data_IF_298688524748
#
_entry.id   IF_298688524748
#
_cell.length_a   1.000
_cell.length_b   1.000
_cell.length_c   1.000
_cell.angle_alpha   90.00
_cell.angle_beta   90.00
_cell.angle_gamma   90.00
#
_symmetry.space_group_name_H-M   'P 1'
#
loop_
_entity.id
_entity.type
_entity.pdbx_description
1 polymer ?
#
# COMPACT_ATOMS: atom_id res chain seq x y z
N UNK A 1 -5.35 -7.58 4.71
CA UNK A 1 -3.87 -7.74 4.41
C UNK A 1 -3.10 -8.35 4.52
N UNK A 2 -3.18 -9.30 5.71
CA UNK A 2 -2.61 -10.51 6.63
C UNK A 2 -2.91 -11.83 5.97
N UNK A 3 -3.69 -11.61 5.17
CA UNK A 3 -5.01 -12.84 4.58
C UNK A 3 -4.76 -13.37 3.28
N UNK A 4 -3.86 -13.46 2.48
CA UNK A 4 -3.83 -14.07 1.50
C UNK A 4 -3.16 -15.11 1.73
N UNK A 5 -3.21 -16.41 0.77
CA UNK A 5 -3.24 -17.72 0.57
C UNK A 5 -1.77 -17.50 0.11
N UNK A 6 -0.67 -17.40 0.88
CA UNK A 6 0.95 -16.76 0.61
C UNK A 6 1.67 -17.72 2.13
N UNK A 7 2.72 -18.26 1.88
CA UNK A 7 3.44 -18.49 3.25
C UNK A 7 3.95 -17.45 3.90
N UNK A 8 3.14 -17.28 4.83
CA UNK A 8 2.78 -15.97 6.05
C UNK A 8 4.57 -15.18 6.15
N UNK A 9 5.45 -16.46 6.08
CA UNK A 9 6.78 -15.72 6.61
C UNK A 9 7.67 -15.09 5.83
N UNK A 10 6.98 -15.02 4.37
CA UNK A 10 7.57 -14.21 3.16
C UNK A 10 6.87 -13.29 3.14
N UNK A 11 5.69 -12.67 3.88
CA UNK A 11 4.98 -11.84 3.97
C UNK A 11 5.28 -10.46 4.99
N UNK A 12 5.16 -9.39 4.80
CA UNK A 12 5.88 -8.42 5.72
C UNK A 12 4.54 -7.36 5.05
N UNK A 13 3.78 -6.54 6.40
CA UNK A 13 2.76 -5.77 6.14
C UNK A 13 3.49 -4.67 6.75
N UNK A 14 3.76 -3.11 5.74
CA UNK A 14 4.27 -1.74 6.49
C UNK A 14 3.24 -1.07 6.79
N UNK A 15 2.70 -0.92 7.06
CA UNK A 15 1.74 0.87 7.64
C UNK A 15 2.11 2.09 7.89
N UNK A 16 1.82 2.85 7.09
CA UNK A 16 2.14 4.37 7.30
C UNK A 16 1.17 5.04 7.88
N UNK A 17 1.31 5.77 8.87
CA UNK A 17 0.58 6.81 9.37
C UNK A 17 0.65 8.39 9.28
N UNK A 18 0.51 9.11 8.44
CA UNK A 18 0.99 10.30 8.14
C UNK A 18 0.13 11.27 8.90
N UNK A 19 -0.32 11.04 9.65
CA UNK A 19 -0.74 11.58 11.71
C UNK A 19 -0.14 12.05 12.48
N UNK A 20 0.36 10.47 13.09
CA UNK A 20 1.14 10.06 14.00
C UNK A 20 0.35 9.93 15.30
N UNK A 21 -0.64 9.47 15.01
CA UNK A 21 -1.32 9.33 16.10
C UNK A 21 -1.33 8.10 16.50
N UNK A 22 -1.41 8.28 17.90
CA UNK A 22 -1.16 7.03 19.06
C UNK A 22 -2.25 6.36 19.24
N UNK A 23 -3.65 6.54 18.78
CA UNK A 23 -4.72 6.19 18.46
C UNK A 23 -4.57 5.06 17.43
N UNK A 24 -3.64 5.37 16.45
CA UNK A 24 -3.75 4.67 15.24
C UNK A 24 -2.73 3.69 15.48
N UNK A 25 -1.59 3.99 16.27
CA UNK A 25 -0.96 2.77 16.63
C UNK A 25 -1.50 1.81 17.41
N UNK A 26 -1.90 2.82 18.71
CA UNK A 26 -3.11 1.50 19.65
C UNK A 26 -3.91 0.37 18.88
N UNK A 27 -4.54 1.16 17.92
CA UNK A 27 -5.75 0.37 17.17
C UNK A 27 -4.67 -1.32 15.98
N UNK A 28 -3.56 -0.77 15.83
CA UNK A 28 -2.89 -1.68 14.98
C UNK A 28 -2.40 -2.61 16.11
N UNK A 29 -2.29 -2.34 17.55
CA UNK A 29 -1.66 -2.83 18.60
C UNK A 29 -2.83 -4.16 18.63
N UNK A 30 -4.35 -3.70 18.87
CA UNK A 30 -4.76 -4.50 19.16
C UNK A 30 -5.25 -5.51 18.16
N UNK A 31 -5.44 -4.71 16.87
CA UNK A 31 -5.72 -5.71 15.53
C UNK A 31 -4.63 -6.68 15.65
N UNK A 32 -2.99 -6.54 16.06
CA UNK A 32 -1.88 -7.46 16.11
C UNK A 32 -2.19 -8.72 16.85
N UNK A 33 -2.66 -8.08 18.19
CA UNK A 33 -3.85 -9.56 18.80
C UNK A 33 -4.72 -10.14 18.42
N UNK A 34 -5.82 -9.59 17.79
CA UNK A 34 -6.62 -10.43 17.39
C UNK A 34 -6.13 -11.31 15.99
N UNK A 35 -5.43 -10.97 15.04
CA UNK A 35 -4.75 -11.60 14.09
C UNK A 35 -4.59 -12.68 14.68
N UNK A 36 -3.47 -13.39 15.87
CA UNK A 36 -3.72 -14.58 15.88
C UNK A 36 -4.14 -15.64 16.10
N UNK A 37 -5.89 -14.84 16.50
CA UNK A 37 -6.81 -15.41 16.45
C UNK A 37 -7.90 -15.80 15.13
N UNK A 38 -7.64 -14.83 13.99
CA UNK A 38 -8.56 -14.61 13.21
C UNK A 38 -8.00 -15.43 11.69
N UNK A 39 -6.27 -14.70 12.05
CA UNK A 39 -5.45 -15.71 10.64
C UNK A 39 -5.83 -17.50 10.46
N UNK A 40 -6.06 -18.21 11.43
CA UNK A 40 -5.91 -19.42 11.73
C UNK A 40 -7.50 -19.22 11.66
N UNK A 41 -8.36 -19.11 12.16
CA UNK A 41 -9.75 -19.26 11.98
C UNK A 41 -10.60 -18.99 10.22
N UNK A 42 -9.10 -17.98 9.51
CA UNK A 42 -9.97 -17.58 8.40
C UNK A 42 -9.90 -18.99 7.24
N UNK A 43 -8.35 -19.59 7.78
CA UNK A 43 -7.57 -20.53 6.86
C UNK A 43 -8.26 -21.71 6.92
N UNK A 44 -8.70 -21.98 8.26
CA UNK A 44 -9.03 -23.70 8.85
C UNK A 44 -10.70 -23.53 8.43
N UNK A 45 -11.10 -22.34 8.25
CA UNK A 45 -12.84 -22.80 7.30
C UNK A 45 -12.49 -22.30 6.26
N UNK A 46 -11.93 -21.63 5.50
CA UNK A 46 -11.66 -21.72 4.45
C UNK A 46 -12.28 -20.17 3.81
N UNK A 47 -12.72 -19.09 4.94
CA UNK A 47 -13.54 -18.18 4.53
C UNK A 47 -13.09 -17.41 3.64
N UNK A 48 -14.01 -16.87 3.13
CA UNK A 48 -13.59 -16.05 1.44
C UNK A 48 -13.91 -14.77 2.17
N UNK A 49 -14.32 -14.04 2.83
CA UNK A 49 -14.36 -12.74 2.94
C UNK A 49 -13.44 -12.73 4.31
N UNK A 50 -12.37 -12.14 3.98
CA UNK A 50 -11.66 -11.86 5.47
C UNK A 50 -11.43 -10.58 5.74
N UNK A 51 -12.27 -9.88 5.50
CA UNK A 51 -12.85 -8.36 6.23
C UNK A 51 -13.81 -8.61 7.67
N UNK A 52 -13.03 -9.27 8.74
CA UNK A 52 -14.10 -9.38 9.75
C UNK A 52 -15.39 -8.63 10.13
N UNK A 53 -15.36 -7.35 10.07
CA UNK A 53 -16.67 -5.96 9.80
C UNK A 53 -17.51 -6.63 8.49
N UNK A 54 -17.23 -7.04 7.32
CA UNK A 54 -17.88 -7.98 6.15
C UNK A 54 -17.98 -9.10 6.84
N UNK A 55 -17.40 -10.00 7.26
CA UNK A 55 -17.50 -11.50 7.44
C UNK A 55 -19.00 -11.29 8.86
N UNK A 56 -18.70 -10.62 9.78
CA UNK A 56 -19.67 -10.59 11.02
C UNK A 56 -20.90 -9.92 10.97
N UNK A 57 -21.11 -8.86 9.58
CA UNK A 57 -22.33 -8.46 9.87
C UNK A 57 -22.69 -9.53 8.01
N UNK A 58 -22.46 -10.28 8.18
CA UNK A 58 -22.91 -11.61 7.49
C UNK A 58 -23.63 -12.59 7.62
N UNK A 59 -24.84 -13.71 6.96
CA UNK A 59 -25.08 -15.04 7.83
C UNK A 59 -24.13 -16.36 7.38
N UNK A 60 -22.86 -15.79 7.39
CA UNK A 60 -22.39 -17.20 7.53
C UNK A 60 -21.51 -16.49 8.97
N UNK A 61 -21.00 -15.41 8.88
CA UNK A 61 -20.61 -14.93 10.23
C UNK A 61 -21.69 -14.92 11.74
N UNK A 62 -22.51 -15.33 11.52
CA UNK A 62 -23.61 -15.59 12.82
C UNK A 62 -23.37 -17.14 13.59
N UNK A 63 -22.56 -18.26 12.73
CA UNK A 63 -21.98 -19.12 13.02
C UNK A 63 -21.09 -19.25 14.62
N UNK A 64 -19.93 -18.26 14.14
CA UNK A 64 -18.90 -18.29 14.86
C UNK A 64 -19.03 -17.30 15.91
N UNK A 65 -20.13 -17.34 16.96
CA UNK A 65 -20.27 -16.56 17.96
C UNK A 65 -18.64 -16.45 18.86
N UNK A 66 -17.76 -17.30 19.04
CA UNK A 66 -16.32 -16.63 20.49
C UNK A 66 -15.50 -16.13 19.15
N UNK A 67 -15.62 -16.30 18.23
CA UNK A 67 -14.54 -15.27 17.25
C UNK A 67 -15.13 -14.06 17.35
N UNK A 68 -16.70 -13.99 16.87
CA UNK A 68 -17.09 -12.71 17.00
C UNK A 68 -17.06 -11.70 18.28
N UNK A 69 -17.28 -12.49 19.03
CA UNK A 69 -17.18 -11.98 20.64
C UNK A 69 -15.63 -11.23 20.83
N UNK A 70 -14.69 -11.87 20.45
CA UNK A 70 -12.90 -11.24 20.35
C UNK A 70 -13.02 -10.21 19.21
N UNK A 71 -13.37 -9.88 17.96
CA UNK A 71 -13.51 -9.10 17.14
C UNK A 71 -14.65 -7.72 18.21
N UNK A 72 -15.76 -7.68 18.34
CA UNK A 72 -16.47 -7.43 18.93
C UNK A 72 -15.66 -6.46 20.11
N UNK A 73 -14.88 -7.40 21.68
CA UNK A 73 -14.03 -6.87 22.39
C UNK A 73 -12.45 -6.09 21.80
N UNK A 74 -12.00 -6.27 21.02
CA UNK A 74 -10.77 -5.56 20.02
C UNK A 74 -11.58 -4.18 19.38
N UNK A 75 -13.01 -4.02 18.51
CA UNK A 75 -13.58 -2.77 17.90
C UNK A 75 -13.52 -1.85 19.08
N UNK A 76 -14.34 -2.78 20.27
CA UNK A 76 -14.94 -1.72 21.52
C UNK A 76 -14.12 -1.14 22.12
N UNK A 77 -12.40 -1.82 22.45
CA UNK A 77 -11.26 -1.39 22.88
C UNK A 77 -10.95 0.11 22.03
N UNK A 78 -10.68 -0.16 20.82
CA UNK A 78 -10.39 0.78 19.73
C UNK A 78 -11.50 2.17 20.14
N UNK A 79 -12.71 1.92 19.43
CA UNK A 79 -13.62 2.83 19.75
C UNK A 79 -14.12 3.30 20.93
N UNK A 80 -13.27 2.96 22.32
CA UNK A 80 -13.46 3.61 23.42
C UNK A 80 -12.51 4.75 23.67
N UNK A 81 -11.12 3.66 22.97
CA UNK A 81 -9.71 5.10 22.99
C UNK A 81 -10.27 5.94 22.07
N UNK A 82 -10.88 5.98 20.68
CA UNK A 82 -11.13 6.76 19.85
C UNK A 82 -12.32 7.82 19.92
N UNK A 83 -13.32 7.80 21.28
CA UNK A 83 -14.39 8.32 21.98
C UNK A 83 -13.47 9.36 23.23
N UNK A 84 -12.85 8.64 24.08
CA UNK A 84 -11.91 9.20 24.53
C UNK A 84 -10.76 10.41 24.08
N UNK A 85 -10.40 10.40 22.90
CA UNK A 85 -9.53 10.98 22.14
C UNK A 85 -7.89 10.78 22.68
N UNK A 86 -7.88 9.91 23.36
CA UNK A 86 -6.23 9.46 23.98
C UNK A 86 -6.20 8.05 24.48
N UNK A 87 -5.23 7.14 24.58
CA UNK A 87 -4.95 5.86 25.15
C UNK A 87 -4.69 5.59 26.91
N UNK A 88 -5.65 5.36 27.24
CA UNK A 88 -5.09 5.20 28.98
C UNK A 88 -5.21 3.93 29.35
N UNK A 89 -4.48 3.51 30.65
CA UNK A 89 -3.80 3.22 31.07
C UNK A 89 -5.00 1.64 31.43
N UNK A 90 -5.96 1.88 31.22
CA UNK A 90 -7.07 1.19 31.37
C UNK A 90 -7.35 0.42 30.71
N UNK A 91 -6.79 0.57 28.93
CA UNK A 91 -6.97 0.01 27.88
C UNK A 91 -6.34 -0.79 27.27
N UNK A 92 -4.56 -0.66 27.77
CA UNK A 92 -3.55 -1.18 27.41
C UNK A 92 -3.01 -2.47 27.95
N UNK A 93 -3.31 -3.66 27.12
CA UNK A 93 -2.97 -5.33 27.33
C UNK A 93 -1.39 -5.44 27.96
N UNK A 94 -1.18 -4.92 28.87
CA UNK A 94 0.53 -5.15 29.04
C UNK A 94 0.95 -3.32 29.12
N UNK A 95 2.84 -3.92 29.68
CA UNK A 95 3.55 -2.71 29.95
C UNK A 95 4.07 -2.71 28.39
N UNK A 96 4.61 -3.62 27.65
CA UNK A 96 4.93 -3.43 26.26
C UNK A 96 4.51 -2.10 25.52
N UNK A 97 3.05 -2.14 25.16
CA UNK A 97 2.41 -1.23 24.69
C UNK A 97 2.03 0.09 25.76
N UNK A 98 2.63 0.05 26.78
CA UNK A 98 2.55 1.66 27.27
C UNK A 98 3.73 2.39 27.01
N UNK A 99 5.39 1.33 27.28
CA UNK A 99 6.13 1.50 26.67
C UNK A 99 6.65 1.99 25.51
N UNK A 100 5.84 1.41 24.54
CA UNK A 100 5.64 1.77 23.17
C UNK A 100 5.07 3.15 22.60
N UNK A 101 4.14 3.34 23.70
CA UNK A 101 3.54 5.17 23.73
C UNK A 101 4.64 5.89 23.70
N UNK A 102 4.51 5.85 25.18
CA UNK A 102 5.73 6.49 26.19
C UNK A 102 6.57 6.87 25.43
N UNK A 103 7.82 6.34 24.59
CA UNK A 103 8.62 6.13 24.09
C UNK A 103 8.60 7.39 23.24
N UNK A 104 7.30 8.07 22.58
CA UNK A 104 7.13 9.09 21.32
C UNK A 104 6.60 9.65 21.53
N UNK A 105 5.72 9.56 22.11
CA UNK A 105 4.57 10.61 22.65
C UNK A 105 4.85 11.72 23.72
N UNK A 106 6.04 12.11 23.60
CA UNK A 106 6.34 13.02 24.53
C UNK A 106 6.15 15.04 24.56
N UNK A 107 6.31 15.43 25.16
CA UNK A 107 5.87 16.78 25.55
C UNK A 107 6.76 17.59 23.82
N UNK A 108 6.00 18.00 22.97
CA UNK A 108 6.11 18.74 21.87
C UNK A 108 5.88 17.84 20.35
N UNK A 109 5.51 16.30 20.99
CA UNK A 109 4.75 15.43 19.58
C UNK A 109 3.65 16.00 19.07
N UNK A 110 3.76 16.69 17.69
CA UNK A 110 2.58 17.36 17.21
C UNK A 110 2.63 16.68 15.75
N UNK A 111 1.31 16.46 14.75
CA UNK A 111 1.26 15.99 14.31
C UNK A 111 2.18 16.12 12.14
N UNK A 112 2.81 17.65 12.86
CA UNK A 112 3.60 18.56 11.83
C UNK A 112 5.07 18.84 12.40
N UNK A 113 5.44 17.78 13.16
CA UNK A 113 6.44 18.52 14.07
C UNK A 113 7.17 17.12 15.01
N UNK A 114 7.37 15.71 14.77
CA UNK A 114 7.30 14.91 15.73
C UNK A 114 8.56 14.13 14.73
N UNK A 115 9.29 13.00 15.52
CA UNK A 115 10.40 12.22 15.15
C UNK A 115 9.89 11.01 14.16
N UNK A 116 10.35 10.19 14.00
CA UNK A 116 10.10 8.83 13.08
C UNK A 116 9.44 8.05 14.16
N UNK A 117 8.55 7.38 13.96
CA UNK A 117 7.96 6.56 15.04
C UNK A 117 7.84 4.98 14.38
N UNK A 118 8.35 3.57 14.80
CA UNK A 118 8.65 2.92 14.08
C UNK A 118 8.62 1.68 15.06
N UNK A 119 7.59 0.81 15.09
CA UNK A 119 7.21 -0.13 15.83
C UNK A 119 7.05 -1.17 15.12
N UNK A 120 7.72 -2.40 15.19
CA UNK A 120 7.46 -4.05 14.98
C UNK A 120 6.28 -4.67 15.66
N UNK A 121 5.05 -4.82 15.09
CA UNK A 121 4.04 -5.30 16.19
C UNK A 121 4.39 -6.78 15.88
N UNK A 122 4.51 -7.33 14.92
CA UNK A 122 4.36 -9.07 14.86
C UNK A 122 5.47 -9.05 14.13
N UNK A 123 6.56 -10.11 14.75
CA UNK A 123 7.28 -10.22 14.05
C UNK A 123 8.01 -11.86 13.57
N UNK A 124 7.50 -12.12 12.01
CA UNK A 124 7.60 -13.84 11.43
C UNK A 124 8.24 -14.79 12.03
N UNK A 125 9.52 -14.50 12.81
CA UNK A 125 10.58 -15.36 13.46
C UNK A 125 10.21 -15.69 14.87
N UNK A 126 9.43 -14.87 15.38
CA UNK A 126 8.87 -15.05 17.04
C UNK A 126 7.62 -15.08 17.24
N UNK A 127 6.87 -14.54 16.86
CA UNK A 127 5.28 -14.78 16.85
C UNK A 127 4.68 -15.57 15.84
N UNK A 128 3.79 -16.06 16.73
CA UNK A 128 3.20 -17.52 16.08
C UNK A 128 1.55 -17.14 16.77
N UNK A 129 1.01 -17.55 15.64
CA UNK A 129 -0.67 -17.55 16.13
C UNK A 129 -1.06 -18.67 17.14
N UNK A 130 -2.27 -18.53 17.64
CA UNK A 130 -2.92 -20.00 18.59
C UNK A 130 -2.40 -21.38 18.35
N UNK A 131 -2.57 -21.71 16.44
CA UNK A 131 -2.39 -22.97 16.11
C UNK A 131 -0.77 -23.09 16.13
N UNK A 132 -0.02 -22.09 16.91
CA UNK A 132 1.84 -22.45 16.85
C UNK A 132 2.47 -22.49 14.83
N UNK A 133 1.82 -21.30 14.12
CA UNK A 133 2.27 -21.02 12.74
C UNK A 133 2.46 -19.74 13.25
N UNK A 134 3.84 -19.26 12.58
CA UNK A 134 4.11 -18.66 12.68
C UNK A 134 3.24 -17.07 11.64
N UNK A 135 3.17 -15.72 12.08
CA UNK A 135 2.55 -14.68 11.79
C UNK A 135 3.52 -13.52 10.73
N UNK A 136 3.10 -12.79 9.54
CA UNK A 136 3.15 -12.00 8.83
C UNK A 136 3.96 -11.02 9.98
N UNK A 137 4.86 -10.65 9.22
CA UNK A 137 5.79 -9.20 9.81
C UNK A 137 4.55 -8.06 9.93
N UNK A 138 4.39 -7.53 10.89
CA UNK A 138 3.53 -6.31 10.76
C UNK A 138 4.51 -4.81 11.62
N UNK A 139 4.64 -3.85 10.54
CA UNK A 139 5.47 -2.81 11.00
C UNK A 139 4.72 -1.72 10.80
N UNK A 140 4.68 -0.74 11.51
CA UNK A 140 3.48 0.60 11.79
C UNK A 140 4.98 1.67 11.79
N UNK A 141 4.64 2.18 11.12
CA UNK A 141 5.55 3.67 10.73
C UNK A 141 4.62 4.76 10.45
N UNK A 142 5.42 5.78 11.42
CA UNK A 142 4.98 7.04 11.02
C UNK A 142 5.95 7.95 11.28
N UNK A 143 6.40 8.43 9.71
CA UNK A 143 7.70 9.03 8.87
C UNK A 143 8.12 10.50 9.84
N UNK A 144 9.74 11.01 10.08
CA UNK A 144 9.72 12.28 10.60
C UNK A 144 8.90 12.90 10.10
N UNK A 145 8.32 14.38 10.80
CA UNK A 145 7.72 15.46 10.07
C UNK A 145 8.63 16.53 11.30
N UNK A 146 9.08 17.19 10.03
CA UNK A 146 9.41 18.84 10.86
C UNK A 146 8.79 19.96 9.72
N UNK A 147 8.32 20.91 11.17
CA UNK A 147 7.55 22.22 10.60
C UNK A 147 8.63 23.03 9.32
N UNK A 148 7.95 22.77 8.51
CA UNK A 148 8.21 23.77 7.00
C UNK A 148 9.51 22.77 6.13
N UNK A 149 9.55 21.86 6.50
CA UNK A 149 9.53 20.91 4.94
C UNK A 149 9.29 20.17 4.66
N UNK A 150 8.69 19.90 2.94
CA UNK A 150 7.77 19.48 2.18
C UNK A 150 8.11 17.86 2.70
N UNK A 151 6.99 17.27 2.58
CA UNK A 151 6.98 16.04 2.90
C UNK A 151 6.18 14.97 1.92
N UNK A 152 5.15 15.89 0.61
CA UNK A 152 5.53 15.41 -0.52
C UNK A 152 3.76 13.77 -0.27
N UNK A 153 3.26 14.43 0.54
CA UNK A 153 1.87 13.60 0.72
C UNK A 153 1.80 11.84 0.77
N UNK A 154 0.85 11.26 -0.25
CA UNK A 154 1.32 9.93 -0.46
C UNK A 154 2.52 9.23 -1.07
N UNK A 155 2.83 9.87 -1.93
CA UNK A 155 4.41 9.86 -2.56
C UNK A 155 5.05 9.46 -1.88
N UNK A 156 5.48 10.53 -0.63
CA UNK A 156 6.59 10.04 0.23
C UNK A 156 6.13 9.34 0.93
N UNK A 157 5.46 9.46 1.55
CA UNK A 157 4.93 8.20 2.81
C UNK A 157 5.82 6.47 1.83
N UNK A 158 4.95 6.28 0.92
CA UNK A 158 5.45 5.08 -0.14
C UNK A 158 6.67 5.26 0.02
N UNK A 159 7.60 6.31 -0.40
CA UNK A 159 9.26 5.98 -0.44
C UNK A 159 9.44 5.83 0.48
N UNK A 160 9.26 6.28 1.73
CA UNK A 160 9.59 5.88 3.32
C UNK A 160 9.18 4.49 3.64
N UNK A 161 8.07 3.81 3.29
CA UNK A 161 7.78 2.69 3.49
C UNK A 161 8.46 1.31 2.55
N UNK A 162 9.04 2.05 1.45
CA UNK A 162 9.84 1.38 0.57
C UNK A 162 11.26 1.04 1.44
N UNK A 163 12.00 2.94 1.47
CA UNK A 163 13.52 2.24 2.34
C UNK A 163 13.44 1.68 3.43
N UNK A 164 12.48 1.82 4.25
CA UNK A 164 12.01 1.17 5.15
C UNK A 164 11.88 -0.54 5.39
N UNK A 165 11.10 -0.52 4.15
CA UNK A 165 11.23 -2.58 4.21
C UNK A 165 12.38 -2.52 3.41
N UNK A 166 13.03 -1.96 2.73
CA UNK A 166 14.74 -2.40 2.03
C UNK A 166 15.34 -2.61 2.95
N UNK A 167 15.78 -2.06 4.48
CA UNK A 167 16.59 -2.08 5.57
C UNK A 167 16.14 -3.30 6.26
N UNK A 168 14.43 -3.56 6.35
CA UNK A 168 13.84 -4.60 7.05
C UNK A 168 13.63 -6.32 6.91
N UNK A 169 13.17 -6.23 5.38
CA UNK A 169 12.63 -7.42 4.79
C UNK A 169 13.56 -7.61 3.46
N UNK A 170 13.53 -6.36 3.04
CA UNK A 170 13.89 -6.29 1.33
C UNK A 170 12.89 -6.95 0.56
N UNK A 171 12.00 -6.91 0.22
CA UNK A 171 10.86 -8.19 -0.69
C UNK A 171 11.47 -7.35 -1.90
N UNK A 172 11.15 -8.37 -3.33
CA UNK A 172 11.76 -8.09 -4.28
C UNK A 172 10.09 -7.50 -5.04
N UNK A 173 9.01 -7.62 -4.33
CA UNK A 173 7.52 -6.98 -4.86
C UNK A 173 7.02 -6.44 -4.06
N UNK A 174 6.84 -5.67 -4.26
CA UNK A 174 5.83 -4.33 -3.18
C UNK A 174 4.11 -4.21 -3.68
N UNK A 175 3.16 -5.03 -2.62
CA UNK A 175 1.84 -4.33 -2.80
C UNK A 175 1.45 -2.95 -1.87
N UNK A 176 0.74 -1.73 -3.43
CA UNK A 176 0.35 -0.64 -2.78
C UNK A 176 -0.84 -0.91 -2.64
N UNK A 177 -1.68 -0.42 -1.60
CA UNK A 177 -3.14 -0.63 -1.06
C UNK A 177 -3.16 0.80 -0.32
N UNK A 178 -4.78 1.12 -0.39
CA UNK A 178 -5.09 1.96 0.36
C UNK A 178 -6.02 1.75 1.76
N UNK A 179 -6.19 2.51 2.69
CA UNK A 179 -6.60 2.17 3.87
C UNK A 179 -8.02 1.68 3.63
N UNK A 180 -8.64 2.09 2.92
CA UNK A 180 -10.27 1.83 2.39
C UNK A 180 -10.34 0.92 1.75
N UNK A 181 -9.27 -0.25 1.02
CA UNK A 181 -9.68 -0.83 0.25
C UNK A 181 -9.36 -2.46 0.92
N UNK A 182 -10.27 -3.29 0.41
CA UNK A 182 -10.03 -4.57 1.31
C UNK A 182 -9.77 -6.13 0.16
N UNK A 183 -8.86 -6.52 0.65
CA UNK A 183 -7.95 -7.66 -0.31
C UNK A 183 -9.33 -8.79 0.00
N UNK A 184 -10.28 -9.13 -1.28
CA UNK A 184 -11.58 -9.88 -1.15
C UNK A 184 -10.70 -11.24 -1.97
N UNK A 185 -10.12 -11.42 -2.82
CA UNK A 185 -9.17 -12.10 -2.99
C UNK A 185 -8.19 -13.06 -2.55
N UNK A 186 -8.02 -14.10 -1.67
CA UNK A 186 -6.86 -14.36 -1.17
C UNK A 186 -5.78 -14.73 -1.79
N UNK A 187 -6.06 -15.10 -3.15
CA UNK A 187 -5.08 -15.58 -5.07
C UNK A 187 -4.15 -14.11 -5.40
N UNK A 188 -5.33 -13.44 -5.30
CA UNK A 188 -4.39 -11.73 -5.88
C UNK A 188 -3.21 -11.84 -6.09
N UNK A 189 -2.24 -12.26 -4.74
CA UNK A 189 -0.84 -12.25 -4.30
C UNK A 189 -0.61 -13.21 -5.77
N UNK A 190 -0.43 -14.40 -5.85
CA UNK A 190 -0.03 -15.62 -6.73
C UNK A 190 -0.49 -15.24 -7.98
N UNK A 191 -1.60 -14.89 -8.58
CA UNK A 191 -1.93 -14.22 -9.32
C UNK A 191 -1.07 -13.04 -10.25
N UNK A 192 -0.97 -12.27 -9.08
CA UNK A 192 0.02 -11.17 -9.64
C UNK A 192 1.18 -11.52 -9.92
N UNK A 193 1.70 -12.78 -9.01
CA UNK A 193 3.12 -13.22 -9.06
C UNK A 193 3.22 -14.28 -10.38
N UNK A 194 2.08 -14.96 -11.27
CA UNK A 194 2.42 -15.43 -12.50
C UNK A 194 2.52 -14.63 -13.55
N UNK A 195 2.31 -13.40 -13.17
CA UNK A 195 2.70 -12.25 -14.93
C UNK A 195 4.17 -11.84 -13.73
N UNK A 196 4.67 -11.75 -12.72
CA UNK A 196 6.05 -10.79 -12.38
C UNK A 196 7.17 -12.23 -12.26
N UNK A 197 6.61 -13.66 -12.49
CA UNK A 197 7.63 -14.39 -12.41
C UNK A 197 7.34 -15.73 -13.61
N UNK A 198 6.68 -14.81 -14.93
CA UNK A 198 7.12 -15.68 -16.17
C UNK A 198 8.34 -16.24 -16.45
N UNK A 199 8.18 -17.51 -16.82
CA UNK A 199 9.99 -17.90 -16.97
C UNK A 199 10.08 -17.49 -18.58
N UNK A 200 9.40 -16.40 -19.34
CA UNK A 200 9.78 -15.70 -20.89
C UNK A 200 10.69 -14.73 -20.06
N UNK A 201 11.61 -15.21 -20.18
CA UNK A 201 12.96 -14.11 -19.79
C UNK A 201 13.35 -12.81 -20.95
N UNK A 202 12.36 -12.69 -22.08
CA UNK A 202 12.47 -11.61 -22.83
C UNK A 202 11.30 -10.73 -22.06
N UNK A 203 9.90 -10.87 -21.97
CA UNK A 203 9.09 -10.51 -21.75
C UNK A 203 8.66 -10.17 -19.88
N UNK A 204 9.09 -11.12 -19.03
CA UNK A 204 9.02 -10.81 -17.50
C UNK A 204 9.73 -10.08 -17.06
N UNK A 205 11.17 -9.50 -17.20
CA UNK A 205 11.81 -9.23 -16.84
C UNK A 205 11.66 -7.99 -16.74
N UNK A 206 10.90 -6.87 -18.06
CA UNK A 206 10.74 -5.95 -18.21
C UNK A 206 9.16 -5.44 -17.76
N UNK A 207 8.59 -6.21 -16.85
CA UNK A 207 7.51 -6.47 -16.42
C UNK A 207 7.93 -5.39 -15.20
N UNK A 208 7.13 -4.13 -14.74
CA UNK A 208 7.04 -2.96 -13.65
C UNK A 208 5.97 -3.41 -12.51
N UNK A 209 5.17 -3.54 -12.90
CA UNK A 209 3.78 -3.91 -12.26
C UNK A 209 2.83 -4.71 -12.36
N UNK A 210 2.15 -4.98 -11.83
CA UNK A 210 0.52 -5.51 -12.18
C UNK A 210 -0.92 -4.98 -11.92
N UNK A 211 -1.69 -4.41 -12.55
CA UNK A 211 -2.51 -3.50 -11.70
C UNK A 211 -3.44 -4.34 -11.62
N UNK A 212 -4.68 -4.37 -10.67
CA UNK A 212 -5.75 -5.00 -10.53
C UNK A 212 -6.73 -3.78 -10.72
N UNK A 213 -8.15 -4.49 -11.17
CA UNK A 213 -9.54 -3.08 -11.17
C UNK A 213 -9.29 -2.47 -9.60
N UNK A 214 -9.88 -1.35 -9.60
CA UNK A 214 -10.49 -1.01 -8.27
C UNK A 214 -11.96 -1.23 -8.53
N UNK A 215 -12.82 -1.86 -7.67
CA UNK A 215 -14.36 -2.11 -7.71
C UNK A 215 -14.53 -1.91 -6.64
N UNK A 216 -15.89 -1.34 -6.57
CA UNK A 216 -16.52 -0.71 -4.89
C UNK A 216 -17.77 -1.80 -5.16
N UNK A 217 -17.93 -1.51 -3.45
CA UNK A 217 -19.04 -1.57 -2.56
C UNK A 217 -19.89 -0.87 -2.63
N UNK A 218 -20.87 -0.84 -2.41
CA UNK A 218 -22.77 -0.26 -1.96
C UNK A 218 -22.88 0.81 -3.07
N UNK A 219 -22.33 0.60 -4.29
CA UNK A 219 -22.85 1.34 -5.57
C UNK A 219 -24.44 0.94 -5.95
N UNK A 220 -25.00 1.94 -5.59
CA UNK A 220 -26.69 1.98 -6.07
C UNK A 220 -26.99 1.44 -7.13
N UNK A 221 -27.88 0.43 -7.74
CA UNK A 221 -28.31 0.11 -8.92
C UNK A 221 -28.55 1.04 -9.98
N UNK A 222 -28.76 2.54 -9.34
CA UNK A 222 -29.11 3.50 -10.60
C UNK A 222 -27.57 4.01 -10.83
N UNK A 223 -26.56 4.00 -10.11
CA UNK A 223 -25.28 4.58 -9.86
C UNK A 223 -25.18 6.40 -10.42
N UNK A 224 -26.36 6.78 -9.89
CA UNK A 224 -26.08 8.23 -11.04
C UNK A 224 -24.85 9.59 -10.89
N UNK A 225 -23.81 8.62 -9.77
CA UNK A 225 -22.93 9.71 -9.59
C UNK A 225 -21.87 8.72 -10.93
N UNK A 226 -21.70 7.57 -11.20
CA UNK A 226 -20.64 7.27 -11.71
C UNK A 226 -19.77 6.86 -11.33
N UNK A 227 -20.08 6.26 -9.46
CA UNK A 227 -19.01 5.76 -9.13
C UNK A 227 -18.92 4.00 -9.13
N UNK A 228 -19.02 3.61 -10.10
CA UNK A 228 -18.16 2.07 -10.44
C UNK A 228 -16.88 2.33 -11.38
N UNK A 229 -16.90 4.43 -11.72
CA UNK A 229 -15.90 4.43 -12.40
C UNK A 229 -15.29 3.40 -13.71
N UNK A 230 -16.20 2.75 -14.13
CA UNK A 230 -16.14 1.18 -15.34
C UNK A 230 -14.86 1.19 -15.85
N UNK A 231 -15.12 3.12 -16.66
CA UNK A 231 -14.20 3.62 -17.65
C UNK A 231 -12.94 3.61 -17.44
N UNK A 232 -12.50 3.87 -16.36
CA UNK A 232 -11.24 4.17 -16.21
C UNK A 232 -10.43 2.97 -15.33
N UNK A 233 -11.15 2.25 -14.73
CA UNK A 233 -10.81 1.14 -13.96
C UNK A 233 -11.02 -0.32 -14.70
N UNK A 234 -11.90 -0.69 -15.58
CA UNK A 234 -11.83 -1.60 -16.23
C UNK A 234 -11.65 -1.35 -17.91
N UNK A 235 -12.50 -0.48 -18.14
CA UNK A 235 -12.54 -0.61 -20.00
C UNK A 235 -11.06 0.17 -20.38
N UNK A 236 -10.99 1.08 -20.04
CA UNK A 236 -9.31 1.56 -20.72
C UNK A 236 -8.33 0.85 -20.42
N UNK A 237 -8.06 0.42 -18.58
CA UNK A 237 -6.92 -0.67 -18.95
C UNK A 237 -7.31 -1.99 -19.48
N UNK A 238 -8.12 -2.44 -20.21
CA UNK A 238 -8.25 -3.51 -20.65
C UNK A 238 -7.50 -3.09 -22.02
N UNK A 239 -7.81 -1.91 -22.59
CA UNK A 239 -7.30 -1.44 -24.20
C UNK A 239 -5.88 -1.19 -24.02
N UNK A 240 -5.45 -0.72 -22.69
CA UNK A 240 -3.95 -0.54 -22.34
C UNK A 240 -3.13 -1.77 -22.03
N UNK A 241 -3.62 -2.69 -21.89
CA UNK A 241 -3.01 -4.03 -21.40
C UNK A 241 -2.73 -4.95 -22.90
N UNK A 242 -3.05 -4.83 -23.82
CA UNK A 242 -2.87 -5.30 -25.39
C UNK A 242 -1.68 -4.31 -25.83
N UNK A 243 -1.33 -2.89 -25.24
CA UNK A 243 0.11 -2.03 -25.66
C UNK A 243 1.21 -2.18 -24.16
N UNK A 244 0.72 -2.96 -23.48
CA UNK A 244 1.40 -3.22 -22.69
C UNK A 244 1.78 -2.06 -21.66
N UNK A 245 1.24 -1.08 -21.60
CA UNK A 245 1.00 0.44 -21.06
C UNK A 245 -0.14 0.08 -19.89
N UNK A 246 -0.52 -0.12 -19.11
CA UNK A 246 -1.89 -0.27 -18.16
C UNK A 246 -1.37 1.00 -17.09
N UNK A 247 -2.31 1.83 -16.91
CA UNK A 247 -1.50 2.68 -15.82
C UNK A 247 -1.57 2.52 -14.16
N UNK A 248 -0.86 2.86 -13.17
CA UNK A 248 -0.84 3.24 -11.78
C UNK A 248 -1.93 3.73 -11.70
N UNK A 249 -3.06 3.07 -10.99
CA UNK A 249 -4.03 3.98 -10.28
C UNK A 249 -4.02 3.95 -8.49
N UNK A 250 -3.04 3.97 -7.94
CA UNK A 250 -2.78 4.19 -6.87
C UNK A 250 -3.18 2.84 -5.73
N UNK A 251 -3.46 1.57 -6.09
CA UNK A 251 -4.10 0.29 -4.66
C UNK A 251 -4.20 -0.57 -6.02
N UNK A 252 -4.00 -1.36 -5.05
CA UNK A 252 -4.74 -2.80 -5.87
C UNK A 252 -2.81 -3.54 -7.25
N UNK A 253 -1.95 -2.35 -6.66
CA UNK A 253 -0.87 -2.63 -7.71
C UNK A 253 0.37 -3.41 -7.02
N UNK A 254 0.74 -4.22 -7.97
CA UNK A 254 1.91 -5.40 -7.41
C UNK A 254 3.36 -4.87 -8.18
N UNK A 255 4.01 -3.91 -7.52
CA UNK A 255 5.36 -3.69 -8.24
C UNK A 255 6.67 -4.26 -7.77
N UNK A 256 6.82 -4.78 -9.10
CA UNK A 256 8.43 -5.27 -9.19
C UNK A 256 9.38 -4.15 -8.46
N UNK A 257 10.07 -4.40 -7.00
CA UNK A 257 10.83 -3.77 -6.65
C UNK A 257 12.01 -2.62 -7.56
N UNK A 258 12.58 -3.50 -8.39
CA UNK A 258 13.32 -2.95 -9.13
C UNK A 258 13.18 -1.93 -9.77
N UNK A 259 11.89 -2.01 -10.41
CA UNK A 259 11.46 -0.72 -11.28
C UNK A 259 11.44 0.43 -11.09
N UNK A 260 11.40 0.49 -9.29
CA UNK A 260 11.25 2.05 -8.55
C UNK A 260 12.92 2.49 -7.88
N UNK A 261 13.90 1.63 -8.73
CA UNK A 261 15.59 2.40 -8.93
C UNK A 261 15.95 2.47 -9.93
N UNK A 262 15.24 2.51 -11.22
CA UNK A 262 15.34 2.93 -12.93
C UNK A 262 15.12 2.18 -13.99
N UNK A 263 15.86 2.34 -14.74
CA UNK A 263 14.88 2.08 -16.31
C UNK A 263 15.68 0.62 -16.26
N UNK A 264 14.79 -0.15 -17.37
CA UNK A 264 14.66 -2.15 -17.41
C UNK A 264 16.59 -1.76 -17.71
N UNK A 265 17.28 -1.05 -18.82
CA UNK A 265 18.25 -0.82 -19.18
C UNK A 265 19.60 -0.94 -18.42
N UNK A 266 19.54 -0.52 -16.93
CA UNK A 266 20.25 0.09 -16.11
C UNK A 266 20.83 -1.36 -15.56
N UNK A 267 22.24 -1.37 -15.08
CA UNK A 267 22.55 -2.73 -14.74
C UNK A 267 21.91 -2.59 -13.72
N UNK A 268 21.11 -4.03 -13.24
CA UNK A 268 20.93 -4.38 -12.35
C UNK A 268 21.81 -3.82 -10.94
N UNK A 269 21.33 -3.05 -10.32
CA UNK A 269 21.77 -2.41 -8.77
C UNK A 269 22.11 -4.07 -7.79
N UNK A 270 23.42 -4.56 -8.26
CA UNK A 270 23.23 -5.70 -6.82
C UNK A 270 22.36 -5.19 -5.82
N UNK A 271 21.49 -5.93 -5.30
CA UNK A 271 20.76 -5.66 -4.09
C UNK A 271 21.99 -5.66 -3.20
N UNK A 272 21.95 -4.79 -2.78
CA UNK A 272 23.32 -4.88 -1.88
C UNK A 272 23.87 -6.04 -1.53
N UNK A 273 25.18 -6.37 -1.55
CA UNK A 273 25.48 -7.71 -1.93
C UNK A 273 25.64 -7.93 -0.20
N UNK A 274 25.49 -6.68 0.67
CA UNK A 274 25.35 -7.42 2.32
C UNK A 274 23.80 -7.92 2.19
N UNK A 275 22.99 -8.17 1.33
CA UNK A 275 21.50 -8.61 1.23
C UNK A 275 21.41 -10.45 2.02
N UNK A 276 22.28 -11.60 1.56
CA UNK A 276 22.99 -12.42 1.73
C UNK A 276 23.35 -12.34 3.21
N UNK A 277 23.88 -11.23 3.72
CA UNK A 277 24.65 -11.47 5.19
C UNK A 277 23.09 -11.62 6.43
N UNK A 278 21.96 -10.38 5.90
CA UNK A 278 20.82 -9.73 6.62
C UNK A 278 19.50 -10.71 7.09
N UNK A 279 19.49 -11.30 5.94
CA UNK A 279 18.65 -12.88 5.61
C UNK A 279 19.06 -13.36 7.18
N UNK A 280 17.82 -13.28 7.62
CA UNK A 280 17.80 -14.60 9.18
C UNK A 280 17.92 -13.31 9.83
N UNK A 281 18.64 -11.87 10.19
CA UNK A 281 18.32 -11.05 11.57
C UNK A 281 16.78 -10.87 12.17
N UNK A 282 16.78 -10.54 13.08
CA UNK A 282 15.29 -10.01 13.55
C UNK A 282 15.07 -8.51 13.13
N UNK A 283 14.24 -8.35 12.79
CA UNK A 283 13.96 -7.23 11.95
C UNK A 283 13.23 -5.94 13.29
N UNK A 284 13.51 -6.75 14.23
CA UNK A 284 13.09 -5.55 15.84
C UNK A 284 14.63 -5.91 16.55
N UNK A 285 15.63 -6.23 16.06
CA UNK A 285 17.10 -6.04 16.64
C UNK A 285 17.19 -4.16 16.41
N UNK A 286 18.05 -3.41 17.50
CA UNK A 286 18.34 -2.42 17.82
C UNK A 286 19.25 -1.67 16.25
N UNK A 287 19.85 -2.93 15.78
CA UNK A 287 20.89 -2.12 14.72
C UNK A 287 19.63 -1.74 13.21
N UNK A 288 18.95 -2.77 13.47
CA UNK A 288 17.85 -2.69 12.05
C UNK A 288 17.36 -1.49 12.33
N UNK A 289 16.51 -1.20 13.39
CA UNK A 289 15.59 -0.42 13.55
C UNK A 289 16.25 0.84 13.42
N UNK A 290 17.62 1.31 14.13
CA UNK A 290 18.39 2.64 13.82
C UNK A 290 18.53 2.77 12.62
N UNK A 291 18.66 1.49 11.86
CA UNK A 291 19.08 2.18 10.24
C UNK A 291 17.47 2.46 9.60
N UNK A 292 16.23 1.88 9.86
CA UNK A 292 15.02 2.36 9.86
C UNK A 292 14.88 3.68 10.34
N UNK A 293 15.31 4.07 11.56
CA UNK A 293 14.85 5.73 11.44
C UNK A 293 16.07 6.34 10.74
N UNK A 294 17.08 6.18 10.29
CA UNK A 294 17.30 6.99 9.46
C UNK A 294 17.50 7.00 8.23
N UNK A 295 16.91 6.02 7.19
CA UNK A 295 16.07 6.16 6.30
C UNK A 295 14.47 6.68 6.04
N UNK A 296 14.18 6.92 7.33
CA UNK A 296 12.54 7.42 7.44
C UNK A 296 12.56 8.97 8.31
N UNK A 297 14.25 9.85 8.46
CA UNK A 297 14.44 10.79 8.07
C UNK A 297 13.99 11.97 7.12
N UNK A 298 13.50 13.00 7.71
CA UNK A 298 12.67 14.07 6.04
C UNK A 298 13.97 14.66 5.68
N UNK A 299 15.11 14.57 6.43
CA UNK A 299 16.27 14.98 5.54
C UNK A 299 16.76 14.08 4.52
N UNK A 300 16.57 12.65 4.88
CA UNK A 300 17.13 11.95 3.94
C UNK A 300 17.15 11.70 2.26
N UNK A 301 16.13 12.43 1.84
CA UNK A 301 16.05 12.99 0.39
C UNK A 301 17.01 13.89 -0.24
N UNK A 302 17.48 15.09 0.74
CA UNK A 302 17.54 15.64 0.28
C UNK A 302 19.28 15.41 -0.39
N UNK A 303 19.37 16.54 -1.44
CA UNK A 303 20.72 15.71 -2.43
C UNK A 303 20.71 14.59 -3.22
N UNK A 304 19.32 13.92 -3.30
CA UNK A 304 19.16 12.30 -3.10
C UNK A 304 18.64 12.54 -5.08
N UNK A 305 18.12 11.21 -5.23
CA UNK A 305 17.38 11.19 -6.75
C UNK A 305 15.80 10.77 -6.51
N UNK A 306 15.67 10.53 -5.20
CA UNK A 306 14.29 10.30 -4.38
C UNK A 306 13.29 11.34 -4.98
N UNK A 307 12.40 10.37 -5.52
CA UNK A 307 11.11 10.94 -5.85
C UNK A 307 11.62 12.07 -7.42
N UNK A 308 12.45 11.46 -8.00
CA UNK A 308 12.80 12.65 -9.36
C UNK A 308 13.29 11.32 -10.14
N UNK A 309 13.88 9.92 -9.67
CA UNK A 309 14.23 9.06 -10.25
C UNK A 309 14.15 7.22 -9.93
N UNK A 310 13.72 7.60 -8.70
CA UNK A 310 13.71 6.55 -7.67
C UNK A 310 12.70 6.66 -6.94
N UNK A 311 12.06 5.55 -6.58
CA UNK A 311 10.90 5.32 -6.04
C UNK A 311 9.66 5.94 -6.77
N UNK A 312 8.18 6.15 -5.94
CA UNK A 312 7.43 6.97 -6.39
C UNK A 312 7.57 8.45 -6.46
N UNK A 313 7.34 8.66 -7.72
CA UNK A 313 7.52 10.19 -8.28
C UNK A 313 6.73 11.25 -8.21
N UNK A 314 7.46 12.32 -7.40
CA UNK A 314 7.00 13.66 -6.76
C UNK A 314 6.49 14.94 -7.83
N UNK A 315 5.93 15.62 -7.87
CA UNK A 315 5.52 17.13 -8.46
C UNK A 315 4.33 16.79 -9.68
N UNK A 316 3.11 15.61 -8.83
CA UNK A 316 1.54 15.93 -9.80
C UNK A 316 0.98 15.40 -8.46
N UNK A 317 -0.16 15.94 -8.59
CA UNK A 317 -1.92 15.41 -7.10
C UNK A 317 -1.77 14.41 -7.70
N UNK A 318 -1.83 13.51 -9.23
CA UNK A 318 -1.96 12.25 -9.18
C UNK A 318 -0.75 11.61 -9.22
N UNK A 319 0.06 11.46 -8.31
CA UNK A 319 1.47 10.69 -8.34
C UNK A 319 1.79 9.43 -8.41
N UNK A 320 0.37 8.42 -8.23
CA UNK A 320 -0.12 7.65 -8.84
C UNK A 320 0.49 7.22 -10.50
N UNK A 321 -0.34 7.79 -11.52
CA UNK A 321 -0.40 8.17 -12.52
C UNK A 321 0.77 8.31 -12.96
N UNK A 322 1.50 9.40 -12.50
CA UNK A 322 2.45 9.70 -12.65
C UNK A 322 3.79 8.46 -12.58
N UNK A 323 3.85 8.16 -11.65
CA UNK A 323 4.67 7.10 -11.09
C UNK A 323 4.76 6.19 -12.47
N UNK A 324 3.30 5.75 -12.41
CA UNK A 324 3.35 4.46 -13.75
C UNK A 324 3.97 4.55 -15.31
N UNK A 325 3.15 6.42 -15.77
CA UNK A 325 3.65 6.79 -16.70
C UNK A 325 5.22 7.38 -16.89
N UNK A 326 6.07 7.21 -15.70
CA UNK A 326 7.28 7.18 -15.96
C UNK A 326 8.33 6.09 -16.18
N UNK A 327 7.44 5.07 -15.28
CA UNK A 327 7.92 3.78 -15.47
C UNK A 327 7.76 3.10 -17.12
N UNK A 328 6.69 3.68 -17.73
CA UNK A 328 6.32 3.11 -18.99
C UNK A 328 7.47 3.90 -20.12
N UNK A 329 7.78 5.53 -19.97
CA UNK A 329 8.70 5.93 -20.43
C UNK A 329 10.15 5.70 -20.40
N UNK A 330 10.15 5.02 -19.13
CA UNK A 330 11.90 4.35 -18.83
C UNK A 330 11.72 2.95 -20.21
N UNK A 331 10.62 2.46 -20.64
CA UNK A 331 10.75 1.17 -21.53
C UNK A 331 10.37 -0.28 -20.50
N UNK A 332 9.57 0.11 -18.84
CA UNK A 332 8.80 -1.04 -18.30
C UNK A 332 7.79 -1.10 -19.05
N UNK A 333 7.34 -2.24 -18.84
CA UNK A 333 5.54 -2.37 -19.28
C UNK A 333 5.01 -2.89 -17.80
N UNK A 334 3.81 -2.96 -18.30
CA UNK A 334 2.21 -3.33 -16.93
C UNK A 334 1.63 -3.74 -17.37
N UNK A 335 1.18 -4.86 -16.24
CA UNK A 335 -0.36 -5.71 -17.10
C UNK A 335 -1.35 -5.26 -16.26
N UNK A 336 -2.60 -5.42 -16.47
CA UNK A 336 -3.67 -5.39 -16.04
C UNK A 336 -4.33 -6.79 -15.56
N UNK A 337 -4.53 -6.86 -14.53
CA UNK A 337 -4.75 -8.11 -14.58
C UNK A 337 -6.48 -8.26 -13.66
N UNK A 338 -7.19 -9.07 -14.82
CA UNK A 338 -8.92 -8.65 -14.31
C UNK A 338 -9.80 -10.07 -13.94
N UNK A 339 -9.67 -10.23 -12.52
CA UNK A 339 -10.05 -11.69 -12.37
C UNK A 339 -11.24 -11.54 -12.24
N UNK A 340 -12.84 -12.55 -12.57
CA UNK A 340 -13.78 -12.74 -12.75
C UNK A 340 -14.38 -11.91 -10.65
N UNK A 341 -13.74 -12.39 -10.06
CA UNK A 341 -13.90 -12.16 -8.68
C UNK A 341 -13.36 -11.28 -8.32
N UNK A 342 -13.86 -9.58 -8.03
CA UNK A 342 -12.96 -8.94 -7.17
C UNK A 342 -11.97 -8.87 -6.33
N UNK A 343 -10.52 -8.77 -6.98
CA UNK A 343 -9.77 -9.14 -5.99
C UNK A 343 -9.44 -7.99 -5.37
N UNK A 344 -9.74 -7.17 -4.67
CA UNK A 344 -9.76 -5.25 -4.30
C UNK A 344 -11.24 -4.75 -4.24
N UNK A 345 -11.73 -4.76 -3.13
CA UNK A 345 -13.06 -3.83 -3.02
C UNK A 345 -12.99 -2.95 -1.81
N UNK A 346 -13.37 -1.20 -2.60
CA UNK A 346 -12.91 -0.41 -1.79
C UNK A 346 -14.78 0.04 -1.67
N UNK A 347 -14.88 1.04 -1.16
CA UNK A 347 -16.17 1.76 -0.45
C UNK A 347 -16.56 2.63 -1.41
N UNK A 348 -17.50 3.45 -2.27
CA UNK A 348 -17.78 4.48 -2.60
C UNK A 348 -17.73 5.48 -1.76
N UNK A 349 -17.55 6.77 -2.49
CA UNK A 349 -18.00 7.81 -1.63
C UNK A 349 -19.39 8.23 -1.20
N UNK A 350 -19.60 8.82 0.02
CA UNK A 350 -21.30 8.59 -0.23
C UNK A 350 -21.76 9.87 -0.51
N UNK A 351 -21.34 10.81 -1.01
CA UNK A 351 -21.50 12.49 -0.81
C UNK A 351 -21.15 12.99 -2.56
N UNK A 352 -21.94 13.56 -3.07
CA UNK A 352 -21.59 14.43 -4.41
C UNK A 352 -20.51 15.00 -4.00
N UNK A 353 -20.24 15.58 -2.99
CA UNK A 353 -19.32 16.78 -2.38
C UNK A 353 -17.84 15.98 -2.46
N UNK A 354 -17.68 14.93 -2.08
CA UNK A 354 -16.14 13.98 -1.64
C UNK A 354 -16.13 13.72 -3.84
N UNK A 355 -16.91 13.11 -4.28
CA UNK A 355 -16.73 13.02 -5.63
C UNK A 355 -16.34 13.88 -6.31
N UNK A 356 -17.12 14.96 -6.28
CA UNK A 356 -16.14 16.12 -6.97
C UNK A 356 -15.11 16.60 -6.48
N UNK A 357 -14.68 16.81 -5.36
CA UNK A 357 -13.30 16.64 -5.13
C UNK A 357 -12.23 15.81 -5.37
N UNK A 358 -12.59 14.69 -5.39
CA UNK A 358 -11.73 13.68 -5.57
C UNK A 358 -11.85 13.70 -7.37
N UNK A 359 -12.60 14.10 -8.08
CA UNK A 359 -12.73 14.74 -9.89
C UNK A 359 -11.59 15.79 -9.88
N UNK A 360 -11.69 16.82 -8.81
CA UNK A 360 -10.86 18.16 -8.79
C UNK A 360 -9.97 18.15 -8.83
N UNK A 361 -9.61 17.30 -7.80
CA UNK A 361 -7.95 16.85 -7.58
C UNK A 361 -7.82 15.74 -8.91
N UNK A 362 -7.93 15.30 -9.25
CA UNK A 362 -7.45 14.44 -10.32
C UNK A 362 -7.42 15.11 -11.98
N UNK A 363 -8.27 15.90 -11.88
CA UNK A 363 -8.22 16.85 -12.90
C UNK A 363 -7.03 17.83 -13.29
N UNK A 364 -6.69 18.71 -11.83
CA UNK A 364 -5.92 19.21 -11.13
C UNK A 364 -4.11 18.88 -11.37
N UNK A 365 -3.90 17.19 -11.20
CA UNK A 365 -2.93 16.72 -11.35
C UNK A 365 -2.66 16.20 -12.81
N UNK A 366 -3.53 15.71 -13.25
CA UNK A 366 -3.95 15.57 -14.79
C UNK A 366 -3.07 16.65 -15.97
N UNK A 367 -3.63 18.09 -15.15
CA UNK A 367 -3.02 19.15 -15.78
C UNK A 367 -1.58 19.18 -15.40
N UNK A 368 -1.35 19.35 -14.64
CA UNK A 368 0.36 19.26 -13.91
C UNK A 368 1.13 18.62 -14.87
N UNK A 369 0.28 17.30 -14.77
CA UNK A 369 1.17 16.51 -15.88
C UNK A 369 1.52 16.88 -17.17
N UNK A 370 0.21 17.22 -17.98
CA UNK A 370 0.42 17.64 -19.27
C UNK A 370 0.80 18.89 -19.58
N UNK A 371 1.14 19.82 -18.36
CA UNK A 371 2.23 21.34 -18.40
C UNK A 371 3.65 20.92 -17.81
N UNK A 372 3.89 19.74 -17.68
CA UNK A 372 5.08 19.48 -16.93
C UNK A 372 6.22 19.19 -18.17
N UNK A 373 7.51 18.95 -17.77
CA UNK A 373 8.55 18.49 -18.90
C UNK A 373 8.22 16.88 -19.81
N UNK A 374 7.35 16.71 -18.65
CA UNK A 374 7.50 15.09 -19.11
C UNK A 374 5.86 15.02 -19.52
N UNK A 375 5.09 16.39 -20.93
CA UNK A 375 4.02 16.15 -21.32
C UNK A 375 3.91 14.73 -22.04
N UNK A 376 2.71 14.03 -22.09
CA UNK A 376 2.45 12.62 -23.25
C UNK A 376 2.72 13.19 -24.44
N UNK A 377 2.31 14.07 -25.12
CA UNK A 377 3.13 14.12 -26.49
C UNK A 377 4.07 14.46 -27.44
N UNK A 378 4.91 14.74 -26.62
CA UNK A 378 5.87 15.02 -26.33
C UNK A 378 7.33 14.20 -25.56
N UNK A 379 6.60 13.95 -24.70
CA UNK A 379 7.93 13.11 -23.81
C UNK A 379 7.59 11.59 -24.50
N UNK A 380 6.28 11.05 -24.28
CA UNK A 380 6.10 9.91 -24.27
C UNK A 380 6.16 9.28 -25.51
N UNK A 381 6.14 10.06 -26.56
CA UNK A 381 6.18 9.84 -28.34
C UNK A 381 7.14 9.71 -28.58
N UNK A 382 8.32 10.53 -27.83
CA UNK A 382 9.61 10.04 -27.80
C UNK A 382 10.78 8.92 -27.69
N UNK A 383 9.45 8.37 -26.52
CA UNK A 383 10.20 7.12 -25.63
C UNK A 383 9.27 5.82 -26.19
N UNK A 384 8.23 6.23 -26.43
CA UNK A 384 7.99 4.69 -27.25
C UNK A 384 6.85 5.44 -28.18
N UNK A 385 7.52 5.60 -29.52
CA UNK A 385 6.60 5.56 -30.38
C UNK A 385 5.42 5.14 -31.15
N UNK A 386 5.26 3.20 -30.76
CA UNK A 386 4.24 2.63 -31.00
C UNK A 386 3.15 2.94 -29.84
N UNK A 387 3.09 3.42 -28.88
CA UNK A 387 1.66 3.68 -27.87
C UNK A 387 1.51 5.31 -27.58
N UNK A 388 2.46 6.23 -28.35
CA UNK A 388 2.37 7.55 -28.44
C UNK A 388 0.66 8.22 -29.12
N UNK A 389 0.23 7.35 -29.56
CA UNK A 389 -0.78 7.33 -29.92
C UNK A 389 -2.24 7.58 -29.64
N UNK A 390 -1.70 6.39 -28.29
CA UNK A 390 -3.16 6.18 -27.26
C UNK A 390 -3.33 6.55 -26.48
N UNK A 391 -2.41 7.97 -26.08
CA UNK A 391 -1.92 8.49 -24.63
C UNK A 391 -3.50 10.02 -24.41
N UNK A 392 -3.90 10.17 -25.64
CA UNK A 392 -4.85 11.22 -25.95
C UNK A 392 -6.27 10.33 -25.38
N UNK A 393 -6.23 9.02 -24.76
CA UNK A 393 -7.60 8.56 -24.23
C UNK A 393 -8.02 9.10 -22.77
N UNK A 394 -6.90 9.09 -21.86
CA UNK A 394 -6.87 9.81 -20.28
C UNK A 394 -7.19 11.07 -20.82
N UNK A 395 -6.39 11.75 -21.23
CA UNK A 395 -6.66 13.52 -21.89
C UNK A 395 -8.31 13.88 -22.00
N UNK A 396 -8.68 12.81 -23.06
CA UNK A 396 -9.86 12.81 -23.37
C UNK A 396 -11.36 12.48 -22.60
N UNK A 397 -10.89 11.64 -21.80
CA UNK A 397 -11.81 11.08 -20.48
C UNK A 397 -11.40 11.58 -19.64
N UNK A 398 -10.71 12.69 -19.36
CA UNK A 398 -11.14 13.88 -18.27
C UNK A 398 -11.52 14.84 -18.48
N UNK A 399 -11.68 15.52 -20.19
CA UNK A 399 -12.46 16.45 -20.24
C UNK A 399 -14.25 15.98 -20.64
N UNK A 400 -15.04 16.39 -19.97
CA UNK A 400 -16.99 15.39 -19.91
C UNK A 400 -17.19 16.58 -21.76
#
# INVERSE_FOLDING_TARGET
>A
MMVFDYPMEKMSVYVSDDGGSELTLFAFMEAARFARHWLPFCRENKIQERCPEAYFGSLDGEQSKEMKDLYEEMKGKIERAVMQGCVTDDLLDGEDARIALEKYWTAGFTRRDHPAVIEVLLESSVDVDITGHPLPNLVYISREKKRGVDHHFKAGALNVLMRASATMTNAPVLLTLDCDMICNDPQALQRALCHLLDPNEEASPKIAFVQFPQRFRGVDKHDIYDNEFSSIFRINPIGLDGLGCTNHVGTGCFFRWRALHGPPSSVPMHTNSNCSERCGKMINSEAILRMAHDVASCDYEHGTKWGLEIGFWYGSLVEDFYTGYQLNCEGWKSVFCDPDEPAFLGDVPSRLNDVLSQHKRWMIGLLEVAFSKHNPLIYFIKTNPIAGFTTPSFLSGAFP
#
